data_IF_043065992817
#
_entry.id   IF_043065992817
#
_cell.length_a   1.000
_cell.length_b   1.000
_cell.length_c   1.000
_cell.angle_alpha   90.00
_cell.angle_beta   90.00
_cell.angle_gamma   90.00
#
_symmetry.space_group_name_H-M   'P 1'
#
loop_
_entity.id
_entity.type
_entity.pdbx_description
1 polymer ?
#
# COMPACT_ATOMS: atom_id res chain seq x y z
N UNK A 1 -10.57 -0.34 -0.75
CA UNK A 1 -10.07 -0.13 -2.30
C UNK A 1 -11.15 -0.76 -2.88
N UNK A 2 -11.20 -2.47 -2.77
CA UNK A 2 -12.28 -3.28 -3.65
C UNK A 2 -13.66 -2.50 -4.06
N UNK A 3 -14.38 -2.44 -2.73
CA UNK A 3 -15.67 -2.08 -2.90
C UNK A 3 -15.75 -0.60 -3.37
N UNK A 4 -14.70 0.27 -3.26
CA UNK A 4 -14.75 1.35 -4.05
C UNK A 4 -14.84 1.11 -5.41
N UNK A 5 -13.82 0.66 -5.52
CA UNK A 5 -13.73 0.23 -7.25
C UNK A 5 -15.56 -0.08 -7.88
N UNK A 6 -15.96 -1.33 -7.44
CA UNK A 6 -17.24 -1.61 -7.52
C UNK A 6 -18.28 -0.37 -7.46
N UNK A 7 -18.36 0.70 -7.07
CA UNK A 7 -19.36 1.69 -6.50
C UNK A 7 -19.16 2.71 -8.02
N UNK A 8 -18.26 2.73 -8.52
CA UNK A 8 -17.58 3.68 -9.17
C UNK A 8 -17.78 3.15 -10.37
N UNK A 9 -17.46 1.77 -10.87
CA UNK A 9 -18.04 0.78 -11.95
C UNK A 9 -19.37 0.50 -12.39
N UNK A 10 -20.18 0.66 -11.27
CA UNK A 10 -21.77 0.46 -11.27
C UNK A 10 -22.51 1.42 -10.41
N UNK A 11 -22.54 2.66 -10.54
CA UNK A 11 -23.40 3.37 -9.80
C UNK A 11 -24.54 3.82 -8.96
N UNK A 12 -25.58 3.03 -10.35
CA UNK A 12 -27.03 2.99 -10.90
C UNK A 12 -27.25 1.68 -9.88
N UNK A 13 -26.46 0.52 -9.78
CA UNK A 13 -27.00 -0.82 -8.77
C UNK A 13 -26.48 -1.25 -8.18
N UNK A 14 -25.72 -0.49 -7.17
CA UNK A 14 -24.93 -0.93 -6.23
C UNK A 14 -24.60 -0.02 -4.73
N UNK A 15 -25.98 -0.65 -4.19
CA UNK A 15 -25.66 0.12 -2.87
C UNK A 15 -24.52 -0.30 -2.09
N UNK A 16 -23.61 0.54 -1.08
CA UNK A 16 -22.85 0.09 -0.25
C UNK A 16 -23.24 -0.05 1.01
N UNK A 17 -23.04 -1.48 1.35
CA UNK A 17 -23.35 -2.02 2.81
C UNK A 17 -22.80 -2.47 3.52
N UNK A 18 -21.75 -2.35 4.86
CA UNK A 18 -20.48 -2.45 5.90
C UNK A 18 -20.02 -3.66 5.78
N UNK A 19 -21.48 -4.60 5.80
CA UNK A 19 -21.17 -6.15 5.39
C UNK A 19 -20.56 -6.64 3.92
N UNK A 20 -20.85 -5.68 2.98
CA UNK A 20 -19.80 -6.36 1.68
C UNK A 20 -18.41 -6.64 1.94
N UNK A 21 -17.54 -5.62 3.07
CA UNK A 21 -16.39 -5.70 2.81
C UNK A 21 -16.31 -6.47 3.63
N UNK A 22 -16.68 -7.11 5.15
CA UNK A 22 -16.77 -8.33 5.66
C UNK A 22 -16.78 -9.34 5.17
N UNK A 23 -17.58 -9.80 3.99
CA UNK A 23 -17.41 -10.75 3.16
C UNK A 23 -16.28 -11.14 2.37
N UNK A 24 -15.76 -9.83 2.09
CA UNK A 24 -14.81 -9.96 1.04
C UNK A 24 -13.75 -9.99 1.62
N UNK A 25 -13.55 -9.50 2.96
CA UNK A 25 -12.43 -10.08 4.08
C UNK A 25 -12.35 -11.50 4.27
N UNK A 26 -13.46 -11.96 4.78
CA UNK A 26 -13.47 -13.63 4.74
C UNK A 26 -12.79 -14.25 4.03
N UNK A 27 -13.51 -13.89 2.51
CA UNK A 27 -13.07 -14.77 1.06
C UNK A 27 -11.59 -14.59 1.03
N UNK A 28 -11.20 -13.22 1.42
CA UNK A 28 -9.64 -13.06 0.81
C UNK A 28 -8.42 -14.15 2.18
N UNK A 29 -9.05 -14.31 3.13
CA UNK A 29 -8.54 -15.02 4.31
C UNK A 29 -8.65 -16.24 4.52
N UNK A 30 -9.82 -17.10 3.78
CA UNK A 30 -9.81 -18.26 3.15
C UNK A 30 -8.71 -18.62 2.18
N UNK A 31 -9.22 -17.94 1.24
CA UNK A 31 -7.96 -17.92 0.25
C UNK A 31 -6.41 -17.87 0.46
N UNK A 32 -6.26 -17.05 1.33
CA UNK A 32 -4.73 -16.64 1.68
C UNK A 32 -4.47 -17.94 3.18
N UNK A 33 -5.49 -18.62 3.74
CA UNK A 33 -5.45 -19.72 5.00
C UNK A 33 -5.04 -21.40 3.43
N UNK A 34 -5.68 -21.73 2.56
CA UNK A 34 -5.33 -22.41 1.28
C UNK A 34 -4.02 -22.27 0.49
N UNK A 35 -3.82 -20.82 0.62
CA UNK A 35 -2.32 -20.48 -0.17
C UNK A 35 -1.24 -21.22 1.06
N UNK A 36 -1.21 -20.35 2.18
CA UNK A 36 -0.36 -20.49 3.29
C UNK A 36 -0.32 -22.15 3.90
N UNK A 37 -1.66 -22.77 3.75
CA UNK A 37 -1.45 -24.59 3.64
C UNK A 37 -0.70 -25.11 2.39
N UNK A 38 -1.01 -25.24 1.30
CA UNK A 38 -0.40 -25.68 -0.07
C UNK A 38 1.09 -25.24 -0.11
N UNK A 39 1.38 -23.80 -0.24
CA UNK A 39 2.95 -23.54 -0.49
C UNK A 39 3.44 -23.39 0.79
N UNK A 40 3.37 -23.17 1.54
CA UNK A 40 4.24 -23.00 2.55
C UNK A 40 6.27 -23.63 2.45
N UNK A 41 5.64 -24.68 1.66
CA UNK A 41 7.63 -25.33 1.03
C UNK A 41 7.71 -24.22 -0.02
N UNK A 42 7.55 -23.30 -0.91
CA UNK A 42 7.33 -22.49 -2.25
C UNK A 42 7.69 -20.82 -1.77
N UNK A 43 7.38 -20.61 -0.61
CA UNK A 43 7.61 -19.38 -0.05
C UNK A 43 8.66 -18.69 -0.96
N UNK A 44 10.28 -19.17 -0.23
CA UNK A 44 10.96 -18.47 -1.26
C UNK A 44 11.28 -18.25 -2.85
N UNK A 45 10.64 -19.22 -3.29
CA UNK A 45 10.48 -18.70 -5.09
C UNK A 45 9.67 -17.46 -5.05
N UNK A 46 8.53 -17.63 -4.30
CA UNK A 46 7.15 -16.19 -4.49
C UNK A 46 7.71 -15.34 -3.65
N UNK A 47 8.41 -15.37 -2.80
CA UNK A 47 9.35 -13.90 -2.74
C UNK A 47 9.87 -13.23 -3.87
N UNK A 48 10.96 -14.24 -4.25
CA UNK A 48 11.81 -14.24 -4.98
C UNK A 48 10.88 -13.30 -6.24
N UNK A 49 9.88 -13.55 -6.43
CA UNK A 49 8.96 -13.08 -7.99
C UNK A 49 8.80 -12.22 -7.27
N UNK A 50 8.08 -11.69 -6.25
CA UNK A 50 7.20 -10.66 -5.96
C UNK A 50 8.50 -9.59 -5.65
N UNK A 51 9.61 -9.82 -5.31
CA UNK A 51 10.63 -8.63 -5.16
C UNK A 51 10.47 -8.47 -6.77
N UNK A 52 10.99 -9.12 -7.63
CA UNK A 52 11.15 -9.38 -9.22
C UNK A 52 9.99 -8.10 -9.74
N UNK A 53 8.80 -8.41 -9.30
CA UNK A 53 7.28 -7.38 -9.82
C UNK A 53 7.40 -6.31 -9.17
N UNK A 54 8.09 -6.07 -7.92
CA UNK A 54 7.83 -5.21 -7.19
C UNK A 54 8.70 -3.84 -7.59
N UNK A 55 10.00 -4.50 -7.74
CA UNK A 55 11.06 -3.27 -8.39
C UNK A 55 10.66 -3.21 -9.88
N UNK A 56 10.23 -4.01 -10.47
CA UNK A 56 10.23 -3.55 -12.13
C UNK A 56 8.36 -2.46 -12.24
N UNK A 57 7.58 -2.96 -11.16
CA UNK A 57 6.22 -2.45 -11.53
C UNK A 57 6.44 -0.83 -10.41
N UNK A 58 8.01 -0.34 -9.73
CA UNK A 58 8.03 0.54 -8.82
C UNK A 58 8.67 1.32 -10.55
N UNK A 59 9.47 0.97 -11.08
CA UNK A 59 9.73 1.33 -12.45
C UNK A 59 8.40 2.07 -13.69
N UNK A 60 7.65 0.71 -13.71
CA UNK A 60 6.50 0.77 -14.80
C UNK A 60 5.58 1.77 -14.14
N UNK A 61 5.52 2.45 -12.92
CA UNK A 61 4.90 3.63 -12.26
C UNK A 61 5.39 5.00 -12.30
N UNK A 62 7.17 4.70 -12.33
CA UNK A 62 8.10 5.94 -12.19
C UNK A 62 7.96 6.75 -13.11
N UNK A 63 8.34 5.97 -14.43
CA UNK A 63 8.64 6.11 -15.67
C UNK A 63 7.45 7.14 -16.15
N UNK A 64 6.22 6.57 -16.45
CA UNK A 64 4.76 7.27 -17.36
C UNK A 64 4.51 8.87 -16.41
N UNK A 65 5.11 8.45 -14.92
CA UNK A 65 4.28 9.44 -13.98
C UNK A 65 5.85 10.50 -14.26
N UNK A 66 7.38 10.34 -14.69
CA UNK A 66 7.80 11.31 -14.95
C UNK A 66 8.10 12.37 -16.32
N UNK A 67 7.37 10.66 -17.40
CA UNK A 67 7.04 11.10 -18.67
C UNK A 67 6.19 12.84 -18.82
N UNK A 68 4.73 12.53 -18.03
CA UNK A 68 3.57 13.04 -18.28
C UNK A 68 3.38 13.70 -17.34
N UNK A 69 4.19 14.09 -16.27
CA UNK A 69 4.21 15.50 -15.16
C UNK A 69 4.46 16.19 -15.75
N UNK A 70 3.36 17.53 -15.50
CA UNK A 70 3.80 19.13 -16.18
C UNK A 70 5.12 19.52 -15.12
N UNK A 71 5.79 19.95 -15.56
CA UNK A 71 7.05 20.76 -14.98
C UNK A 71 6.63 22.22 -14.57
N UNK A 72 6.44 22.08 -13.44
CA UNK A 72 5.86 23.67 -12.79
C UNK A 72 7.39 23.28 -11.87
N UNK A 73 7.21 25.17 -11.45
CA UNK A 73 8.65 26.38 -10.92
C UNK A 73 8.65 25.15 -9.85
N UNK A 74 9.80 25.43 -9.29
CA UNK A 74 10.56 24.73 -8.21
C UNK A 74 10.47 25.61 -6.77
N UNK A 75 9.85 26.21 -6.94
CA UNK A 75 9.25 27.81 -5.97
C UNK A 75 7.89 27.30 -5.69
N UNK A 76 6.75 26.96 -6.41
CA UNK A 76 5.38 26.29 -6.25
C UNK A 76 6.00 25.17 -5.68
N UNK A 77 6.55 23.99 -5.87
CA UNK A 77 6.53 22.67 -5.51
C UNK A 77 7.34 22.94 -4.11
N UNK A 78 8.73 23.89 -3.68
CA UNK A 78 8.72 23.07 -2.05
C UNK A 78 8.61 24.91 -1.29
N UNK A 79 7.82 25.44 -1.92
CA UNK A 79 7.21 26.72 -0.77
C UNK A 79 5.73 26.55 -0.90
N UNK A 80 4.96 25.90 -1.75
CA UNK A 80 3.45 25.69 -1.04
C UNK A 80 3.28 24.97 -0.20
N UNK A 81 2.77 24.65 1.09
CA UNK A 81 2.39 23.80 1.70
C UNK A 81 0.52 24.05 1.86
N UNK A 82 -0.22 23.10 1.30
CA UNK A 82 -1.84 23.29 0.55
C UNK A 82 -2.04 22.58 2.05
N UNK A 83 -3.14 22.56 2.56
CA UNK A 83 -4.25 21.77 3.40
C UNK A 83 -5.52 21.54 2.44
N UNK A 84 -5.19 20.45 1.31
CA UNK A 84 -6.42 19.57 0.40
C UNK A 84 -7.02 18.98 1.17
N UNK A 85 -6.90 18.83 2.67
CA UNK A 85 -8.28 17.89 3.26
C UNK A 85 -8.78 18.71 4.27
N UNK A 86 -8.59 20.06 4.29
CA UNK A 86 -9.32 20.77 5.52
C UNK A 86 -9.48 20.81 6.86
N UNK A 87 -7.88 19.84 7.07
CA UNK A 87 -7.76 19.58 8.30
C UNK A 87 -7.73 20.87 9.65
N UNK A 88 -7.93 22.18 8.92
CA UNK A 88 -7.77 23.57 9.95
C UNK A 88 -6.28 24.14 10.14
N UNK A 89 -5.39 23.38 9.67
CA UNK A 89 -3.88 23.74 9.75
C UNK A 89 -3.07 22.77 8.81
N UNK A 90 -2.17 23.53 8.23
CA UNK A 90 -0.87 22.96 7.54
C UNK A 90 0.07 21.66 8.17
N UNK A 91 0.01 21.51 9.63
CA UNK A 91 0.68 21.03 10.70
C UNK A 91 0.28 19.87 11.09
N UNK A 92 -0.87 19.96 10.98
CA UNK A 92 -1.68 18.56 10.95
C UNK A 92 -2.06 17.68 10.01
N UNK A 93 -2.08 18.53 8.79
CA UNK A 93 -1.92 17.78 7.18
C UNK A 93 -0.78 16.96 7.05
N UNK A 94 0.30 17.63 7.69
CA UNK A 94 1.71 17.36 7.49
C UNK A 94 2.07 15.91 8.90
N UNK A 95 1.65 16.16 9.74
CA UNK A 95 1.30 14.64 10.26
C UNK A 95 0.86 13.52 10.20
N UNK A 96 -0.74 13.61 9.63
CA UNK A 96 -1.70 12.70 8.81
C UNK A 96 -0.62 12.13 7.74
N UNK A 97 -0.02 13.38 6.86
CA UNK A 97 0.58 12.72 5.68
C UNK A 97 1.75 11.70 5.92
N UNK A 98 2.45 12.21 7.09
CA UNK A 98 3.47 11.19 7.65
C UNK A 98 3.20 9.20 8.20
N UNK A 99 1.84 9.24 8.44
CA UNK A 99 1.46 8.07 8.81
C UNK A 99 1.91 6.74 7.59
N UNK A 100 1.69 7.29 6.25
CA UNK A 100 2.29 6.34 5.21
C UNK A 100 3.76 6.14 5.62
N UNK A 101 4.71 6.62 5.33
CA UNK A 101 6.20 6.53 5.54
C UNK A 101 6.38 6.07 6.83
N UNK A 102 5.92 6.09 7.75
CA UNK A 102 5.74 5.65 9.13
C UNK A 102 5.49 3.96 8.90
N UNK A 103 4.60 3.26 8.02
CA UNK A 103 4.76 2.04 8.10
C UNK A 103 6.03 1.43 7.47
N UNK A 104 6.56 2.70 6.62
CA UNK A 104 7.34 1.54 5.71
C UNK A 104 8.44 1.69 6.37
N UNK A 105 8.58 1.98 7.35
CA UNK A 105 9.99 2.29 8.45
C UNK A 105 9.99 1.44 9.36
N UNK A 106 8.80 0.70 9.64
CA UNK A 106 8.66 -0.35 10.70
C UNK A 106 9.99 -1.89 10.54
N UNK A 107 11.38 -1.66 10.73
CA UNK A 107 12.14 -2.62 10.84
C UNK A 107 11.68 -3.99 11.48
N UNK A 108 11.98 -5.22 11.17
CA UNK A 108 12.35 -6.17 12.19
C UNK A 108 13.59 -6.05 12.97
N UNK A 109 13.18 -5.83 14.52
CA UNK A 109 14.19 -5.87 15.37
C UNK A 109 14.85 -7.11 15.16
N UNK A 110 16.07 -7.25 15.33
CA UNK A 110 16.94 -9.19 15.11
C UNK A 110 17.02 -9.35 16.42
N UNK A 111 16.14 -10.50 16.78
CA UNK A 111 16.43 -11.17 17.82
C UNK A 111 17.34 -11.98 17.59
N UNK A 112 18.27 -11.69 18.75
CA UNK A 112 19.72 -11.97 18.79
C UNK A 112 19.98 -13.25 19.48
N UNK A 113 19.34 -14.32 18.66
CA UNK A 113 19.38 -15.85 19.21
C UNK A 113 21.00 -16.30 19.54
N UNK A 114 21.13 -16.78 20.44
CA UNK A 114 22.39 -16.87 21.11
C UNK A 114 22.90 -18.49 20.52
N UNK A 115 23.59 -18.51 19.82
CA UNK A 115 24.04 -19.49 19.47
C UNK A 115 24.93 -20.51 20.61
N UNK A 116 24.17 -21.75 20.68
CA UNK A 116 23.91 -22.36 21.28
C UNK A 116 26.16 -22.68 21.07
N UNK A 117 26.96 -23.10 22.27
CA UNK A 117 27.42 -23.73 21.86
C UNK A 117 27.51 -24.87 22.25
N UNK A 118 28.00 -25.73 21.37
CA UNK A 118 28.25 -27.11 21.68
C UNK A 118 29.86 -27.40 21.98
#
# INVERSE_FOLDING_TARGET
MLVGVIAINYPDSYTYEPWHVTLLVIAVAVVALMFNTFLAQKLPLIEGVILIVHCFGFFGILIPLWVLSPSVAPSEVFGSIEDRGDWGSNGLSCLVGLVGPIYALIGKCPEARPKRRV
#
